data_IF_482488018761
#
_entry.id   IF_482488018761
#
_cell.length_a   1.000
_cell.length_b   1.000
_cell.length_c   1.000
_cell.angle_alpha   90.00
_cell.angle_beta   90.00
_cell.angle_gamma   90.00
#
_symmetry.space_group_name_H-M   'P 1'
#
loop_
_entity.id
_entity.type
_entity.pdbx_description
1 polymer ?
#
# COMPACT_ATOMS: atom_id res chain seq x y z
N UNK A 1 19.76 26.84 -5.91
CA UNK A 1 19.65 25.39 -7.04
C UNK A 1 18.68 24.37 -7.48
N UNK A 2 17.94 24.33 -8.25
CA UNK A 2 16.96 22.89 -8.05
C UNK A 2 17.84 21.35 -7.77
N UNK A 3 17.55 20.86 -7.00
CA UNK A 3 18.24 19.71 -6.57
C UNK A 3 18.26 18.61 -8.21
N UNK A 4 19.20 18.14 -9.13
CA UNK A 4 18.60 17.14 -9.65
C UNK A 4 17.70 16.23 -9.25
N UNK A 5 16.90 15.64 -10.37
CA UNK A 5 16.08 14.54 -10.06
C UNK A 5 16.72 13.26 -9.18
N UNK A 6 18.19 13.12 -9.88
CA UNK A 6 18.73 12.21 -8.51
C UNK A 6 19.18 11.92 -7.36
N UNK A 7 18.70 13.41 -7.00
CA UNK A 7 18.87 13.55 -5.60
C UNK A 7 17.58 13.49 -4.48
N UNK A 8 16.23 13.31 -5.26
CA UNK A 8 15.30 13.18 -4.72
C UNK A 8 14.76 11.81 -4.56
N UNK A 9 14.91 11.69 -3.28
CA UNK A 9 14.44 10.00 -2.92
C UNK A 9 13.27 9.43 -2.92
N UNK A 10 12.81 8.53 -3.48
CA UNK A 10 11.77 7.71 -3.51
C UNK A 10 11.33 7.66 -2.36
N UNK A 11 9.75 7.32 -2.51
CA UNK A 11 9.09 7.23 -0.85
C UNK A 11 9.58 6.11 -0.11
N UNK A 12 9.63 4.99 -1.02
CA UNK A 12 10.21 3.62 -0.30
C UNK A 12 11.49 4.11 0.35
N UNK A 13 12.31 4.94 0.08
CA UNK A 13 13.94 5.49 0.76
C UNK A 13 13.46 6.14 1.47
N UNK A 14 12.67 7.16 1.30
CA UNK A 14 12.48 8.07 2.32
C UNK A 14 11.89 7.19 3.70
N UNK A 15 10.80 6.39 3.47
CA UNK A 15 9.99 5.57 4.49
C UNK A 15 11.10 4.48 5.23
N UNK A 16 12.17 4.58 4.84
CA UNK A 16 12.96 3.56 5.36
C UNK A 16 13.38 2.22 4.63
N UNK A 17 13.03 2.31 3.42
CA UNK A 17 13.34 1.05 2.41
C UNK A 17 12.30 -0.26 2.59
N UNK A 18 12.63 -1.13 2.04
CA UNK A 18 11.71 -2.46 1.93
C UNK A 18 11.55 -3.46 3.43
N UNK A 19 12.39 -2.87 4.10
CA UNK A 19 12.55 -3.59 5.63
C UNK A 19 11.39 -2.46 6.97
N UNK A 20 11.67 -1.47 6.67
CA UNK A 20 10.68 -0.47 7.35
C UNK A 20 9.20 -1.01 7.02
N UNK A 21 9.38 -0.77 5.46
CA UNK A 21 7.65 -1.30 4.66
C UNK A 21 7.85 -2.65 5.07
N UNK A 22 8.02 -3.66 5.53
CA UNK A 22 7.67 -5.12 6.08
C UNK A 22 7.35 -4.87 7.07
N UNK A 23 8.36 -4.19 8.02
CA UNK A 23 7.97 -4.23 9.29
C UNK A 23 6.28 -3.32 9.32
N UNK A 24 6.07 -2.28 9.11
CA UNK A 24 4.63 -1.78 8.99
C UNK A 24 3.53 -2.98 8.64
N UNK A 25 3.67 -3.54 7.24
CA UNK A 25 2.98 -4.47 7.16
C UNK A 25 2.95 -6.03 8.06
N UNK A 26 3.76 -6.46 8.88
CA UNK A 26 3.69 -7.71 9.54
C UNK A 26 3.41 -6.82 10.91
N UNK A 27 3.60 -5.55 11.49
CA UNK A 27 2.80 -4.93 12.68
C UNK A 27 1.22 -4.86 12.35
N UNK A 28 0.47 -4.33 11.00
CA UNK A 28 -0.53 -4.17 10.64
C UNK A 28 -1.42 -5.92 10.55
N UNK A 29 -0.72 -6.21 10.12
CA UNK A 29 -1.44 -7.54 9.82
C UNK A 29 -1.30 -8.63 11.30
N UNK A 30 -0.88 -8.67 11.74
CA UNK A 30 -0.28 -8.95 13.65
C UNK A 30 -1.71 -8.17 13.99
N UNK A 31 -2.27 -7.18 13.86
CA UNK A 31 -3.27 -6.36 14.64
C UNK A 31 -4.55 -6.82 14.12
N UNK A 32 -4.59 -7.52 13.25
CA UNK A 32 -5.84 -7.49 12.36
C UNK A 32 -6.91 -8.37 12.76
N UNK A 33 -6.55 -9.64 13.78
CA UNK A 33 -7.31 -10.62 14.53
C UNK A 33 -8.07 -9.87 15.44
N UNK A 34 -7.95 -9.14 16.05
CA UNK A 34 -8.03 -8.22 17.11
C UNK A 34 -9.45 -7.14 16.39
N UNK A 35 -9.15 -6.78 15.83
CA UNK A 35 -10.54 -6.22 14.91
C UNK A 35 -11.31 -6.20 14.53
N UNK A 36 -12.27 -6.12 15.18
CA UNK A 36 -13.86 -6.92 14.52
C UNK A 36 -14.56 -6.72 12.98
N UNK A 37 -14.07 -5.58 12.73
CA UNK A 37 -14.57 -5.36 11.71
C UNK A 37 -13.15 -6.04 10.03
N UNK A 38 -12.18 -5.99 10.60
CA UNK A 38 -10.84 -6.43 9.71
C UNK A 38 -11.14 -7.92 9.82
N UNK A 39 -11.32 -8.47 10.77
CA UNK A 39 -10.88 -9.87 11.16
C UNK A 39 -11.53 -10.95 10.31
N UNK A 40 -13.07 -10.56 9.98
CA UNK A 40 -13.60 -11.84 9.21
C UNK A 40 -12.89 -11.77 7.48
N UNK A 41 -12.69 -10.49 6.94
CA UNK A 41 -12.21 -9.98 5.37
C UNK A 41 -10.66 -10.90 5.41
N UNK A 42 -9.72 -10.99 6.30
CA UNK A 42 -8.57 -11.45 6.46
C UNK A 42 -8.68 -13.25 6.96
N UNK A 43 -9.71 -13.73 7.30
CA UNK A 43 -9.70 -14.71 7.64
C UNK A 43 -9.02 -15.97 6.86
N UNK A 44 -8.18 -16.77 7.04
CA UNK A 44 -7.67 -17.87 6.06
C UNK A 44 -6.80 -17.36 4.78
N UNK A 45 -6.05 -15.85 5.11
CA UNK A 45 -4.79 -15.37 4.67
C UNK A 45 -3.57 -16.14 4.28
N UNK A 46 -3.07 -15.95 3.51
CA UNK A 46 -1.85 -17.08 3.22
C UNK A 46 -0.75 -16.15 3.89
N UNK A 47 -0.29 -16.99 5.05
CA UNK A 47 1.13 -16.63 5.81
C UNK A 47 2.14 -16.00 5.20
N UNK A 48 2.30 -15.59 3.66
CA UNK A 48 2.96 -14.90 3.15
C UNK A 48 2.09 -13.01 2.33
N UNK A 49 1.26 -13.41 3.37
CA UNK A 49 0.37 -11.90 2.82
C UNK A 49 1.11 -10.65 3.23
N UNK A 50 1.22 -10.26 4.35
CA UNK A 50 2.37 -8.96 4.60
C UNK A 50 3.50 -9.01 4.18
N UNK A 51 3.74 -10.44 3.40
CA UNK A 51 5.38 -10.07 2.75
C UNK A 51 4.59 -9.59 1.68
N UNK A 52 4.33 -10.14 0.84
CA UNK A 52 3.58 -10.03 -0.73
C UNK A 52 2.71 -7.98 -1.08
N UNK A 53 2.20 -8.12 0.10
CA UNK A 53 2.05 -6.11 0.04
C UNK A 53 3.10 -5.01 0.28
N UNK A 54 3.87 -5.79 0.96
CA UNK A 54 5.18 -4.84 1.80
C UNK A 54 6.07 -4.64 0.22
N UNK A 55 6.42 -5.76 -0.50
CA UNK A 55 7.03 -5.97 -2.05
C UNK A 55 6.20 -5.27 -2.83
N UNK A 56 4.69 -5.10 -3.07
CA UNK A 56 3.66 -4.38 -4.24
C UNK A 56 3.49 -3.05 -3.92
N UNK A 57 3.76 -2.56 -2.45
CA UNK A 57 3.63 -1.22 -1.94
C UNK A 57 4.73 -0.42 -2.10
N UNK A 58 5.93 -1.64 -1.57
CA UNK A 58 7.35 -0.79 -1.77
C UNK A 58 7.80 -0.54 -3.32
N UNK A 59 7.39 -1.45 -4.27
CA UNK A 59 7.15 -1.32 -5.76
C UNK A 59 6.62 -0.30 -6.07
N UNK A 60 5.60 0.28 -5.88
CA UNK A 60 5.08 1.37 -6.51
C UNK A 60 5.50 2.55 -5.73
N UNK A 61 6.20 2.98 -4.56
CA UNK A 61 6.80 3.52 -4.30
C UNK A 61 8.25 3.97 -4.41
N UNK A 62 8.64 3.61 -5.79
CA UNK A 62 9.73 3.55 -6.38
C UNK A 62 10.66 2.86 -5.29
N UNK A 63 10.65 1.51 -5.42
CA UNK A 63 11.78 0.76 -4.55
C UNK A 63 11.76 -0.35 -5.16
N UNK A 64 12.75 -0.96 -5.48
CA UNK A 64 13.19 -2.40 -5.97
C UNK A 64 11.68 -3.21 -6.19
N UNK A 65 12.05 -3.60 -7.53
CA UNK A 65 10.77 -4.41 -8.30
C UNK A 65 10.72 -5.62 -7.50
N UNK A 66 10.25 -6.06 -6.16
CA UNK A 66 10.57 -7.48 -5.73
C UNK A 66 8.80 -8.02 -6.06
N UNK A 67 7.90 -6.81 -6.57
CA UNK A 67 6.60 -7.98 -6.69
C UNK A 67 6.76 -8.52 -7.95
N UNK A 68 6.78 -7.48 -8.61
CA UNK A 68 6.59 -7.72 -9.85
C UNK A 68 8.23 -9.31 -10.60
N UNK A 69 9.61 -9.12 -9.60
CA UNK A 69 10.21 -9.73 -10.36
C UNK A 69 10.38 -11.33 -9.45
N UNK A 70 9.44 -11.13 -8.09
CA UNK A 70 8.65 -12.38 -7.84
C UNK A 70 7.39 -13.52 -8.41
N UNK A 71 7.29 -12.79 -9.47
CA UNK A 71 6.15 -13.36 -10.19
C UNK A 71 4.40 -12.33 -10.25
N UNK A 72 4.22 -11.54 -9.74
CA UNK A 72 3.34 -10.84 -9.43
C UNK A 72 3.07 -9.85 -10.48
N UNK A 73 2.54 -9.16 -10.49
CA UNK A 73 1.75 -8.32 -11.40
C UNK A 73 0.46 -7.11 -11.13
N UNK A 74 0.15 -6.37 -11.65
CA UNK A 74 -1.00 -5.20 -11.35
C UNK A 74 -2.38 -6.35 -11.34
N UNK A 75 -2.05 -7.10 -12.59
CA UNK A 75 -3.59 -7.75 -12.46
C UNK A 75 -3.86 -8.84 -11.39
N UNK A 76 -2.77 -9.39 -11.02
CA UNK A 76 -2.27 -10.29 -9.66
C UNK A 76 -3.78 -9.61 -8.65
N UNK A 77 -2.57 -8.76 -8.17
CA UNK A 77 -3.05 -8.20 -6.98
C UNK A 77 -4.75 -7.72 -7.19
N UNK A 78 -5.31 -6.68 -8.45
CA UNK A 78 -6.76 -6.89 -8.82
C UNK A 78 -7.47 -8.23 -8.38
N UNK A 79 -7.02 -9.04 -9.11
CA UNK A 79 -7.35 -10.64 -8.56
C UNK A 79 -7.33 -11.21 -7.60
N UNK A 80 -6.70 -10.44 -6.47
CA UNK A 80 -6.90 -10.56 -4.93
C UNK A 80 -8.30 -10.18 -4.40
N UNK A 81 -8.87 -9.15 -4.97
CA UNK A 81 -10.14 -8.22 -4.52
C UNK A 81 -11.23 -8.70 -5.66
N UNK A 82 -11.19 -9.62 -6.25
CA UNK A 82 -12.11 -9.49 -7.37
C UNK A 82 -13.28 -10.71 -6.32
N UNK A 83 -14.84 -10.38 -6.13
CA UNK A 83 -15.52 -11.26 -5.80
C UNK A 83 -15.27 -11.07 -3.94
N UNK A 84 -14.74 -10.34 -3.04
CA UNK A 84 -14.39 -9.69 -1.79
C UNK A 84 -15.95 -9.54 -1.50
N UNK A 85 -16.88 -8.33 -2.43
CA UNK A 85 -17.45 -7.66 -2.00
C UNK A 85 -17.12 -6.30 -0.65
N UNK A 86 -15.87 -5.74 -0.78
CA UNK A 86 -15.52 -5.36 0.27
C UNK A 86 -16.57 -3.55 0.28
N UNK A 87 -16.41 -3.40 1.57
CA UNK A 87 -17.68 -2.22 2.35
C UNK A 87 -16.73 -0.94 2.28
N UNK A 88 -17.73 -0.28 2.59
CA UNK A 88 -16.62 1.38 3.49
C UNK A 88 -16.57 1.15 4.46
N UNK A 89 -16.95 0.75 5.18
CA UNK A 89 -16.98 0.24 6.36
C UNK A 89 -15.49 -0.11 6.92
N UNK A 90 -15.33 -1.30 5.84
CA UNK A 90 -14.25 -2.06 6.02
C UNK A 90 -12.73 -1.32 5.36
N UNK A 91 -13.18 -0.58 4.18
CA UNK A 91 -12.59 0.37 3.66
C UNK A 91 -11.56 1.24 4.79
N UNK A 92 -12.40 1.56 5.47
CA UNK A 92 -11.82 3.02 6.25
C UNK A 92 -11.51 2.55 7.56
N UNK A 93 -11.67 1.27 7.89
CA UNK A 93 -11.15 0.64 8.94
C UNK A 93 -9.91 0.04 8.92
N UNK A 94 -9.14 -0.37 7.82
CA UNK A 94 -8.52 -0.67 7.43
C UNK A 94 -7.51 0.44 6.93
N UNK A 95 -7.85 1.57 6.23
CA UNK A 95 -6.80 2.89 5.93
C UNK A 95 -7.02 3.47 7.71
N UNK A 96 -7.45 3.56 8.37
CA UNK A 96 -7.44 4.04 10.26
C UNK A 96 -6.75 3.56 10.84
N UNK A 97 -7.05 1.87 10.76
CA UNK A 97 -5.41 0.69 11.37
C UNK A 97 -4.34 0.55 10.73
N UNK A 98 -4.42 1.51 9.55
CA UNK A 98 -2.90 1.57 8.92
C UNK A 98 -2.09 2.74 9.27
N UNK A 99 -2.75 3.55 9.62
CA UNK A 99 -2.15 4.57 9.80
C UNK A 99 -1.98 5.01 11.01
N UNK A 100 -2.15 4.33 12.15
CA UNK A 100 -1.83 4.02 13.29
C UNK A 100 -1.08 3.32 13.52
N UNK A 101 -0.37 2.00 12.89
CA UNK A 101 0.24 1.44 12.56
C UNK A 101 1.68 2.11 12.10
N UNK A 102 1.37 3.37 11.50
CA UNK A 102 2.55 4.07 10.82
C UNK A 102 3.16 4.46 11.82
N UNK A 103 2.06 5.20 12.46
CA UNK A 103 2.73 6.02 13.68
C UNK A 103 3.40 4.98 15.01
N UNK A 104 2.95 4.33 14.83
CA UNK A 104 3.62 3.12 16.12
C UNK A 104 5.39 2.18 15.47
N UNK A 105 5.43 2.01 14.08
CA UNK A 105 6.09 1.65 13.44
C UNK A 105 7.57 2.85 13.48
N UNK A 106 6.93 4.18 13.34
CA UNK A 106 7.83 5.26 13.19
C UNK A 106 8.55 5.34 11.55
N UNK A 107 7.01 4.97 11.17
CA UNK A 107 6.99 5.62 9.71
C UNK A 107 7.10 7.38 9.72
N UNK A 108 8.31 7.92 8.75
CA UNK A 108 8.00 9.99 8.72
C UNK A 108 7.15 10.42 8.70
N UNK A 109 7.27 11.26 9.99
CA UNK A 109 5.55 12.28 10.14
C UNK A 109 5.58 13.59 9.42
N UNK A 110 6.19 13.92 8.64
CA UNK A 110 6.33 14.95 8.05
C UNK A 110 5.23 15.13 6.89
N UNK A 111 4.50 16.69 6.78
CA UNK A 111 3.25 16.65 5.90
C UNK A 111 4.02 16.37 4.43
N UNK A 112 4.49 16.19 4.03
CA UNK A 112 4.67 15.55 2.56
C UNK A 112 4.58 14.06 2.64
N UNK A 113 5.57 13.32 3.45
CA UNK A 113 5.62 11.95 3.07
C UNK A 113 3.97 11.40 3.60
N UNK A 114 3.38 12.08 4.55
CA UNK A 114 2.36 11.88 5.13
C UNK A 114 1.11 12.03 4.28
N UNK A 115 1.32 13.10 3.28
CA UNK A 115 0.30 13.63 1.85
C UNK A 115 -0.37 12.40 1.08
N UNK A 116 1.36 11.91 0.46
CA UNK A 116 1.81 11.17 0.13
C UNK A 116 1.33 9.70 -0.15
N UNK A 117 1.86 9.24 1.61
CA UNK A 117 1.38 7.62 2.09
C UNK A 117 -0.11 7.67 1.97
N UNK A 118 -0.94 8.76 2.73
CA UNK A 118 -2.34 8.67 2.54
C UNK A 118 -2.79 8.96 1.12
N UNK A 119 -2.69 9.68 0.62
CA UNK A 119 -3.11 9.72 -0.91
C UNK A 119 -3.37 8.34 -1.86
N UNK A 120 -1.91 8.06 -1.40
CA UNK A 120 -1.83 6.40 -2.28
C UNK A 120 -2.96 4.96 -1.37
N UNK A 121 -3.04 5.35 -0.01
CA UNK A 121 -4.04 4.90 0.84
C UNK A 121 -5.51 4.63 0.52
N UNK A 122 -5.69 6.14 0.27
CA UNK A 122 -7.29 6.65 -0.19
C UNK A 122 -7.25 5.46 -1.44
N UNK A 123 -6.65 6.26 -2.34
CA UNK A 123 -6.65 5.71 -4.12
C UNK A 123 -6.46 4.26 -4.16
N UNK A 124 -5.89 3.29 -3.52
CA UNK A 124 -5.96 1.96 -3.70
C UNK A 124 -7.07 1.51 -2.91
N UNK A 125 -7.32 2.11 -1.57
CA UNK A 125 -8.52 1.11 -0.89
C UNK A 125 -9.67 1.47 -1.67
N UNK A 126 -9.73 2.81 -2.33
CA UNK A 126 -10.82 2.85 -3.20
C UNK A 126 -11.16 1.74 -4.47
N UNK A 127 -9.79 2.10 -5.18
CA UNK A 127 -9.65 0.66 -6.10
C UNK A 127 -10.80 -0.52 -6.06
N UNK A 128 -9.66 -1.26 -4.63
CA UNK A 128 -10.07 -2.26 -4.42
C UNK A 128 -11.43 -2.55 -3.74
N UNK A 129 -12.28 -1.79 -3.35
CA UNK A 129 -13.93 -1.65 -3.26
C UNK A 129 -14.38 -1.73 -4.12
N UNK A 130 -14.07 -0.69 -5.23
CA UNK A 130 -14.28 -0.73 -7.03
C UNK A 130 -14.39 -2.47 -7.35
N UNK A 131 -12.80 -2.87 -7.39
CA UNK A 131 -12.63 -4.16 -7.98
C UNK A 131 -13.15 -5.20 -7.12
N UNK A 132 -13.60 -5.14 -5.84
CA UNK A 132 -14.37 -6.53 -5.66
C UNK A 132 -15.83 -6.16 -5.38
N UNK A 133 -16.87 -5.37 -5.90
CA UNK A 133 -17.47 -6.01 -6.31
C UNK A 133 -18.37 -6.75 -7.31
N UNK A 134 -19.60 -7.21 -6.82
CA UNK A 134 -20.36 -8.16 -7.79
C UNK A 134 -20.07 -7.62 -9.55
N UNK A 135 -20.23 -8.81 -10.02
CA UNK A 135 -20.13 -9.09 -11.79
C UNK A 135 -18.88 -8.31 -11.89
N UNK A 136 -17.46 -7.61 -11.48
CA UNK A 136 -16.78 -7.06 -12.10
C UNK A 136 -15.39 -8.35 -12.76
N UNK A 137 -15.44 -7.96 -13.58
CA UNK A 137 -14.47 -8.91 -14.83
C UNK A 137 -12.77 -8.59 -14.07
N UNK A 138 -12.56 -9.47 -14.13
CA UNK A 138 -11.02 -9.62 -13.92
C UNK A 138 -10.21 -8.70 -15.40
N UNK A 139 -9.17 -7.65 -15.21
CA UNK A 139 -7.89 -7.06 -15.76
C UNK A 139 -8.20 -7.96 -17.57
N UNK A 140 -8.25 -7.65 -18.63
CA UNK A 140 -7.88 -8.13 -19.86
C UNK A 140 -5.94 -7.42 -19.98
N UNK A 141 -5.43 -8.58 -20.11
CA UNK A 141 -3.80 -8.68 -19.55
C UNK A 141 -3.39 -8.42 -18.74
N UNK A 142 -2.39 -7.60 -18.19
CA UNK A 142 -1.47 -7.33 -17.07
C UNK A 142 -1.85 -5.68 -17.17
N UNK A 143 -2.32 -4.68 -17.01
CA UNK A 143 -2.11 -3.64 -16.64
C UNK A 143 -0.60 -3.16 -16.21
N UNK A 144 0.02 -1.95 -16.15
CA UNK A 144 0.94 -1.27 -15.82
C UNK A 144 1.31 -1.15 -14.45
N UNK A 145 1.74 -1.78 -13.59
CA UNK A 145 2.16 -1.36 -12.37
C UNK A 145 2.13 -0.27 -11.66
N UNK A 146 0.98 0.18 -10.72
CA UNK A 146 1.17 1.61 -10.37
C UNK A 146 2.55 2.26 -10.65
N UNK A 147 2.53 3.44 -10.27
CA UNK A 147 3.95 4.56 -9.45
C UNK A 147 3.16 5.82 -8.51
N UNK A 148 3.86 5.53 -7.34
CA UNK A 148 3.64 6.59 -6.93
C UNK A 148 4.98 7.46 -6.37
N UNK A 149 4.62 8.68 -6.26
CA UNK A 149 5.53 9.43 -6.23
C UNK A 149 4.67 11.00 -5.00
N UNK A 150 5.80 12.06 -4.80
CA UNK A 150 5.64 12.92 -3.73
C UNK A 150 4.42 13.44 -4.25
N UNK A 151 3.84 13.74 -5.16
CA UNK A 151 2.66 14.71 -5.69
C UNK A 151 2.81 15.51 -5.72
N UNK A 152 1.46 16.81 -5.48
CA UNK A 152 1.57 18.07 -5.59
C UNK A 152 1.98 18.88 -4.53
N UNK A 153 2.30 18.16 -3.36
CA UNK A 153 3.35 19.12 -2.39
C UNK A 153 4.51 18.84 -2.50
N UNK A 154 5.08 18.03 -3.06
CA UNK A 154 6.86 17.83 -3.66
C UNK A 154 6.81 16.96 -2.50
N UNK A 155 8.14 16.73 -2.08
CA UNK A 155 9.01 16.34 -1.50
C UNK A 155 10.52 16.29 -2.02
N UNK A 156 12.00 15.98 -0.80
CA UNK A 156 11.75 15.44 0.25
C UNK A 156 11.06 16.61 1.57
N UNK A 157 11.09 16.61 2.58
CA UNK A 157 10.65 17.52 3.58
C UNK A 157 11.66 17.70 4.06
N UNK A 158 12.40 19.36 3.79
CA UNK A 158 12.71 20.31 3.91
C UNK A 158 13.14 20.86 5.70
N UNK A 159 12.08 20.50 6.20
CA UNK A 159 12.58 21.50 7.35
C UNK A 159 11.38 22.72 8.31
#
# INVERSE_FOLDING_TARGET
MAASDDEIPTLAAWAGGPERLRALFDAFYAKVPDDPILAPVFAGMNPKHAEHVAAFVGEVFGGPKAYTEGGGGHASMIGHHLGRHLTETQRRAWVSLMLDTADAVGLPSDPEFRAAFVGYLEWGTRLAVINSAEGVAPPEGDPPMPVWGWGPPGGPWLG
#
